data_IF_591381704755
#
_entry.id   IF_591381704755
#
_cell.length_a   1.000
_cell.length_b   1.000
_cell.length_c   1.000
_cell.angle_alpha   90.00
_cell.angle_beta   90.00
_cell.angle_gamma   90.00
#
_symmetry.space_group_name_H-M   'P 1'
#
loop_
_entity.id
_entity.type
_entity.pdbx_description
1 polymer ?
#
# COMPACT_ATOMS: atom_id res chain seq x y z
N UNK A 1 9.83 -20.52 -15.22
CA UNK A 1 10.37 -19.16 -13.98
C UNK A 1 11.61 -19.15 -13.43
N UNK A 2 11.21 -20.11 -12.20
CA UNK A 2 12.42 -20.08 -11.19
C UNK A 2 13.70 -20.60 -12.13
N UNK A 3 13.25 -21.24 -12.72
CA UNK A 3 14.77 -21.80 -13.43
C UNK A 3 15.33 -21.05 -14.33
N UNK A 4 14.91 -20.08 -15.00
CA UNK A 4 15.16 -19.20 -16.10
C UNK A 4 15.97 -17.54 -15.27
N UNK A 5 14.95 -17.22 -14.13
CA UNK A 5 15.39 -16.31 -13.49
C UNK A 5 17.24 -16.62 -12.79
N UNK A 6 17.43 -17.85 -12.06
CA UNK A 6 18.16 -18.66 -11.64
C UNK A 6 19.59 -18.25 -12.14
N UNK A 7 19.48 -18.79 -13.96
CA UNK A 7 20.15 -18.85 -14.97
C UNK A 7 20.88 -17.63 -14.96
N UNK A 8 20.31 -16.37 -14.95
CA UNK A 8 20.28 -14.99 -15.40
C UNK A 8 21.38 -14.50 -13.92
N UNK A 9 21.22 -15.13 -12.72
CA UNK A 9 21.99 -14.37 -11.90
C UNK A 9 21.94 -12.75 -11.46
N UNK A 10 20.91 -12.41 -11.75
CA UNK A 10 20.56 -11.03 -11.51
C UNK A 10 20.86 -10.64 -9.86
N UNK A 11 21.41 -10.04 -9.83
CA UNK A 11 21.22 -9.29 -7.98
C UNK A 11 20.20 -9.24 -7.64
N UNK A 12 20.19 -8.95 -6.44
CA UNK A 12 19.00 -8.32 -5.40
C UNK A 12 18.66 -7.50 -5.68
N UNK A 13 17.72 -6.59 -5.94
CA UNK A 13 17.24 -5.46 -6.28
C UNK A 13 15.61 -5.12 -6.96
N UNK A 14 15.23 -3.95 -7.41
CA UNK A 14 14.37 -3.28 -7.95
C UNK A 14 14.45 -3.25 -9.29
N UNK A 15 14.11 -3.77 -10.36
CA UNK A 15 14.25 -3.45 -11.74
C UNK A 15 12.73 -2.78 -12.29
N UNK A 16 12.83 -1.85 -13.38
CA UNK A 16 11.97 -1.79 -14.29
C UNK A 16 12.34 -1.84 -15.52
N UNK A 17 11.75 -2.33 -16.66
CA UNK A 17 12.03 -3.08 -18.16
C UNK A 17 11.14 -2.35 -18.95
N UNK A 18 11.26 -1.93 -19.71
CA UNK A 18 12.62 -1.18 -20.56
C UNK A 18 13.34 -0.25 -19.71
N UNK A 19 14.67 -0.49 -19.21
CA UNK A 19 14.97 0.84 -18.13
C UNK A 19 15.78 1.82 -18.93
N UNK A 20 15.43 2.97 -18.54
CA UNK A 20 16.80 3.93 -19.04
C UNK A 20 17.41 4.76 -18.71
N UNK A 21 18.85 3.97 -18.25
CA UNK A 21 19.78 3.81 -17.77
C UNK A 21 20.42 5.65 -17.44
N UNK A 22 20.60 6.37 -18.91
CA UNK A 22 20.84 7.47 -19.10
C UNK A 22 19.56 8.34 -19.26
N UNK A 23 19.04 9.25 -18.26
CA UNK A 23 17.97 9.93 -18.81
C UNK A 23 18.06 11.08 -20.23
N UNK A 24 19.60 10.97 -20.60
CA UNK A 24 19.51 11.76 -22.06
C UNK A 24 19.25 10.62 -23.26
N UNK A 25 19.17 9.41 -22.92
CA UNK A 25 18.93 8.65 -24.06
C UNK A 25 17.01 8.25 -23.99
N UNK A 26 16.69 8.62 -23.24
CA UNK A 26 14.82 8.41 -23.18
C UNK A 26 14.51 8.77 -24.52
N UNK A 27 14.71 10.10 -25.55
CA UNK A 27 14.37 10.40 -26.29
C UNK A 27 14.93 9.95 -27.45
N UNK A 28 15.79 9.28 -27.44
CA UNK A 28 16.68 8.48 -28.50
C UNK A 28 15.82 8.02 -29.32
N UNK A 29 15.93 7.61 -30.54
CA UNK A 29 14.93 6.71 -31.73
C UNK A 29 15.06 5.23 -31.15
N UNK A 30 16.59 4.78 -30.39
CA UNK A 30 16.53 3.85 -29.99
C UNK A 30 15.93 3.07 -28.65
N UNK A 31 16.23 3.96 -27.51
CA UNK A 31 15.18 3.46 -26.57
C UNK A 31 13.85 3.69 -26.57
N UNK A 32 13.27 4.08 -27.76
CA UNK A 32 11.88 4.60 -28.24
C UNK A 32 11.59 3.41 -28.69
N UNK A 33 12.28 2.71 -29.63
CA UNK A 33 12.13 1.32 -29.96
C UNK A 33 12.07 0.43 -29.41
N UNK A 34 13.34 0.12 -27.93
CA UNK A 34 13.02 -0.73 -26.91
C UNK A 34 11.60 -0.58 -26.52
N UNK A 35 11.37 0.56 -26.39
CA UNK A 35 9.72 0.49 -25.37
C UNK A 35 8.84 0.83 -26.11
N UNK A 36 8.76 0.45 -27.27
CA UNK A 36 7.24 0.03 -28.15
C UNK A 36 7.57 -1.28 -28.01
N UNK A 37 8.70 -2.42 -28.14
CA UNK A 37 8.58 -4.00 -28.21
C UNK A 37 8.35 -4.34 -27.33
N UNK A 38 8.35 -3.80 -25.84
CA UNK A 38 8.21 -4.03 -24.74
C UNK A 38 9.01 -5.60 -24.50
N UNK A 39 8.99 -6.21 -23.49
CA UNK A 39 7.58 -6.12 -22.47
C UNK A 39 7.95 -4.87 -21.59
N UNK A 40 6.76 -4.58 -20.26
CA UNK A 40 6.85 -3.29 -19.41
C UNK A 40 6.44 -4.19 -18.08
N UNK A 41 6.97 -3.83 -17.63
CA UNK A 41 7.28 -4.20 -15.83
C UNK A 41 8.51 -3.88 -14.84
N UNK A 42 8.18 -4.55 -14.05
CA UNK A 42 8.97 -4.42 -12.81
C UNK A 42 9.70 -5.69 -11.87
N UNK A 43 10.49 -6.30 -11.89
CA UNK A 43 11.07 -7.33 -11.18
C UNK A 43 11.59 -6.75 -9.47
N UNK A 44 11.02 -7.00 -8.63
CA UNK A 44 11.88 -6.65 -7.33
C UNK A 44 12.16 -8.18 -6.87
N UNK A 45 13.75 -8.97 -6.67
CA UNK A 45 14.24 -9.80 -6.18
C UNK A 45 14.86 -9.37 -4.69
N UNK A 46 14.31 -10.18 -3.42
CA UNK A 46 13.99 -9.72 -2.25
C UNK A 46 15.65 -10.90 -1.98
N UNK A 47 15.99 -10.04 -1.30
CA UNK A 47 17.71 -10.05 -0.32
C UNK A 47 17.87 -11.91 0.58
N UNK A 48 16.75 -12.05 0.82
CA UNK A 48 16.54 -13.51 1.21
C UNK A 48 14.74 -14.26 1.52
N UNK A 49 14.55 -15.33 1.81
CA UNK A 49 13.31 -15.85 1.95
C UNK A 49 12.45 -15.04 3.04
N UNK A 50 11.43 -14.37 2.50
CA UNK A 50 10.57 -13.27 3.90
C UNK A 50 10.47 -14.11 4.76
N UNK A 51 10.49 -13.44 6.01
CA UNK A 51 10.33 -13.74 7.47
C UNK A 51 8.68 -13.36 7.70
N UNK A 52 7.94 -14.28 7.81
CA UNK A 52 6.36 -14.42 8.14
C UNK A 52 6.09 -13.59 9.47
N UNK A 53 7.00 -13.97 10.78
CA UNK A 53 7.26 -12.88 11.75
C UNK A 53 7.53 -11.93 11.90
N UNK A 54 8.34 -11.82 11.11
CA UNK A 54 8.80 -9.87 11.25
C UNK A 54 7.71 -9.31 10.43
N UNK A 55 7.16 -9.57 9.44
CA UNK A 55 6.33 -9.27 8.37
C UNK A 55 5.24 -8.89 9.57
N UNK A 56 4.51 -9.41 9.86
CA UNK A 56 3.73 -9.40 10.86
C UNK A 56 3.74 -8.44 11.86
N UNK A 57 5.34 -8.39 12.47
CA UNK A 57 5.48 -7.13 13.57
C UNK A 57 5.44 -6.12 12.74
N UNK A 58 5.49 -6.09 11.63
CA UNK A 58 5.76 -4.68 11.09
C UNK A 58 4.61 -4.13 10.90
N UNK A 59 3.38 -5.20 10.26
CA UNK A 59 2.28 -4.56 9.99
C UNK A 59 1.29 -4.48 11.13
N UNK A 60 1.61 -5.33 12.75
CA UNK A 60 1.14 -4.84 13.64
C UNK A 60 1.59 -3.17 14.09
N UNK A 61 2.55 -3.05 13.87
CA UNK A 61 3.45 -1.16 14.59
C UNK A 61 3.04 -0.58 13.20
N UNK A 62 2.81 -0.66 12.01
CA UNK A 62 2.04 -0.16 11.31
C UNK A 62 0.47 0.59 11.81
N UNK A 63 -0.32 -0.50 11.74
CA UNK A 63 -1.77 -0.61 12.17
C UNK A 63 -1.86 0.18 13.65
N UNK A 64 -0.56 -0.26 14.64
CA UNK A 64 -0.38 0.70 15.75
C UNK A 64 -0.32 2.56 15.46
N UNK A 65 0.73 3.14 14.77
CA UNK A 65 0.92 4.34 14.06
C UNK A 65 -0.82 4.90 13.38
N UNK A 66 -0.73 4.34 12.42
CA UNK A 66 -2.36 4.88 11.45
C UNK A 66 -3.23 5.13 12.95
N UNK A 67 -3.79 3.75 13.88
CA UNK A 67 -4.84 3.77 14.48
C UNK A 67 -4.65 5.15 16.09
N UNK A 68 -3.35 5.74 15.98
CA UNK A 68 -2.49 7.14 16.76
C UNK A 68 -3.03 8.05 16.58
N UNK A 69 -2.79 8.28 14.61
CA UNK A 69 -2.94 9.41 14.08
C UNK A 69 -4.23 9.41 13.84
N UNK A 70 -5.11 8.64 13.59
CA UNK A 70 -6.58 9.01 13.23
C UNK A 70 -7.33 9.12 14.96
N UNK A 71 -6.52 8.80 15.93
CA UNK A 71 -7.03 9.00 17.30
C UNK A 71 -6.99 10.35 17.34
N UNK A 72 -5.36 10.47 17.04
CA UNK A 72 -5.08 12.37 17.71
C UNK A 72 -6.29 13.17 16.48
N UNK A 73 -6.44 13.07 15.79
CA UNK A 73 -7.55 13.04 14.32
C UNK A 73 -8.68 14.01 15.31
N UNK A 74 -9.19 12.86 15.36
CA UNK A 74 -10.56 12.33 16.45
C UNK A 74 -10.50 12.98 17.17
N UNK A 75 -9.69 12.95 18.36
CA UNK A 75 -9.87 13.53 19.37
C UNK A 75 -9.61 15.17 19.31
N UNK A 76 -8.96 15.60 18.80
CA UNK A 76 -9.06 16.86 18.46
C UNK A 76 -10.37 17.59 17.25
N UNK A 77 -10.58 17.00 16.72
CA UNK A 77 -12.47 17.07 15.93
C UNK A 77 -13.73 16.67 16.61
N UNK A 78 -13.64 15.93 17.91
CA UNK A 78 -14.66 15.39 18.77
C UNK A 78 -14.38 16.04 20.42
N UNK A 79 -15.47 16.58 20.88
CA UNK A 79 -15.20 16.35 22.16
C UNK A 79 -15.85 14.96 22.57
N UNK A 80 -15.63 14.14 24.46
CA UNK A 80 -15.98 14.16 24.94
C UNK A 80 -17.53 13.72 24.76
N UNK A 81 -18.08 12.44 24.38
CA UNK A 81 -19.63 12.87 25.01
C UNK A 81 -20.04 12.32 23.28
N UNK A 82 -19.20 12.75 22.17
CA UNK A 82 -19.96 13.22 21.09
C UNK A 82 -20.72 11.53 20.75
N UNK A 83 -21.45 12.08 19.80
CA UNK A 83 -22.29 10.92 19.15
C UNK A 83 -21.72 9.72 18.44
N UNK A 84 -22.36 8.40 18.59
CA UNK A 84 -21.49 7.16 18.01
C UNK A 84 -21.24 7.36 16.58
N UNK A 85 -22.40 7.95 16.13
CA UNK A 85 -22.09 8.21 14.04
C UNK A 85 -21.09 9.22 13.70
N UNK A 86 -21.06 10.23 14.41
CA UNK A 86 -19.84 11.48 14.11
C UNK A 86 -19.12 11.15 14.36
N UNK A 87 -18.21 10.04 15.21
CA UNK A 87 -17.22 9.60 15.74
C UNK A 87 -16.49 7.91 14.37
N UNK A 88 -17.43 7.18 14.70
CA UNK A 88 -17.45 6.23 13.22
C UNK A 88 -17.25 6.80 11.76
N UNK A 89 -18.10 8.03 11.46
CA UNK A 89 -17.93 8.35 10.43
C UNK A 89 -16.44 9.11 9.71
N UNK A 90 -15.79 9.99 10.96
CA UNK A 90 -14.56 10.53 11.20
C UNK A 90 -13.43 9.25 11.03
N UNK A 91 -13.88 8.20 12.01
CA UNK A 91 -12.28 7.47 12.29
C UNK A 91 -12.56 6.77 11.51
N UNK A 92 -13.78 5.95 10.58
CA UNK A 92 -13.64 4.83 9.30
C UNK A 92 -13.37 5.66 8.14
N UNK A 93 -13.50 7.04 7.72
CA UNK A 93 -13.40 7.58 6.91
C UNK A 93 -11.93 7.78 7.06
N UNK A 94 -11.24 8.20 7.77
CA UNK A 94 -9.61 8.08 8.26
C UNK A 94 -8.66 6.79 7.61
N UNK A 95 -9.59 5.73 8.33
CA UNK A 95 -9.77 4.37 7.65
C UNK A 95 -9.38 4.06 6.37
N UNK A 96 -10.38 4.19 5.54
CA UNK A 96 -10.13 4.28 4.38
C UNK A 96 -9.09 4.96 3.54
N UNK A 97 -8.54 6.22 3.97
CA UNK A 97 -7.66 6.77 3.17
C UNK A 97 -6.38 6.33 3.37
N UNK A 98 -6.13 5.59 4.79
CA UNK A 98 -5.05 5.01 4.69
C UNK A 98 -5.21 3.18 4.29
N UNK A 99 -6.00 2.56 4.11
CA UNK A 99 -6.16 1.17 4.26
C UNK A 99 -6.38 0.61 2.88
N UNK A 100 -7.35 1.61 2.15
CA UNK A 100 -7.89 1.03 1.26
C UNK A 100 -6.99 2.16 -0.20
N UNK A 101 -6.76 3.24 0.41
CA UNK A 101 -6.39 4.38 -0.99
C UNK A 101 -4.65 4.24 -0.71
N UNK A 102 -3.91 4.04 0.42
CA UNK A 102 -2.59 3.98 0.49
C UNK A 102 -2.01 3.43 -0.42
N UNK A 103 -2.36 1.72 -0.81
CA UNK A 103 -1.34 1.31 -1.59
C UNK A 103 -1.99 1.66 -3.52
N UNK A 104 -3.29 2.21 -3.39
CA UNK A 104 -3.21 2.33 -4.74
C UNK A 104 -2.59 3.03 -5.95
N UNK A 105 -2.01 4.10 -5.48
CA UNK A 105 -1.01 4.79 -6.36
C UNK A 105 0.28 4.00 -7.21
N UNK A 106 0.49 2.81 -6.25
CA UNK A 106 1.91 2.15 -6.44
C UNK A 106 1.05 1.34 -7.36
N UNK A 107 0.03 0.65 -6.96
CA UNK A 107 -0.52 0.02 -7.86
C UNK A 107 -0.75 0.25 -9.48
N UNK A 108 -1.50 1.54 -9.55
CA UNK A 108 -1.78 2.07 -10.51
C UNK A 108 -0.55 2.34 -11.78
N UNK A 109 0.21 3.06 -11.32
CA UNK A 109 1.47 3.12 -11.55
C UNK A 109 2.54 1.91 -11.95
N UNK A 110 2.65 0.47 -11.10
CA UNK A 110 3.68 -0.48 -11.32
C UNK A 110 2.60 -1.44 -11.57
N UNK A 111 1.41 -1.59 -11.74
CA UNK A 111 0.78 -2.57 -13.36
C UNK A 111 0.20 -3.54 -12.04
N UNK A 112 -0.39 -3.05 -11.35
CA UNK A 112 -1.25 -4.12 -10.22
C UNK A 112 -2.47 -5.00 -11.25
N UNK A 113 -2.75 -6.28 -10.50
CA UNK A 113 -3.70 -6.43 -11.24
C UNK A 113 -5.37 -6.24 -11.01
N UNK A 114 -6.07 -5.75 -11.58
CA UNK A 114 -7.58 -5.38 -10.83
C UNK A 114 -7.95 -6.30 -10.02
N UNK A 115 -7.55 -7.54 -10.12
CA UNK A 115 -8.10 -8.77 -8.86
C UNK A 115 -7.58 -8.45 -7.21
N UNK A 116 -6.79 -7.95 -7.08
CA UNK A 116 -5.64 -7.83 -5.91
C UNK A 116 -5.86 -6.08 -5.74
N UNK A 117 -6.63 -5.56 -7.00
CA UNK A 117 -6.82 -3.81 -6.28
C UNK A 117 -8.32 -4.32 -5.04
N UNK A 118 -9.14 -5.27 -6.12
CA UNK A 118 -10.78 -5.32 -5.18
C UNK A 118 -10.22 -5.99 -4.43
N UNK A 119 -9.42 -7.03 -3.86
CA UNK A 119 -9.13 -7.48 -2.66
C UNK A 119 -8.83 -6.85 -1.32
N UNK A 120 -7.46 -5.91 -2.05
CA UNK A 120 -6.96 -5.13 -0.81
C UNK A 120 -7.79 -4.07 -0.69
N UNK A 121 -8.92 -3.70 -1.65
CA UNK A 121 -9.95 -2.68 -1.74
C UNK A 121 -10.97 -3.19 -0.21
N UNK A 122 -11.20 -4.36 -0.39
CA UNK A 122 -12.15 -4.98 0.45
C UNK A 122 -11.57 -5.12 2.02
N UNK A 123 -10.57 -5.56 2.03
CA UNK A 123 -9.70 -5.89 3.10
C UNK A 123 -9.08 -4.70 3.76
N UNK A 124 -8.56 -3.56 3.40
CA UNK A 124 -8.75 -2.10 4.02
C UNK A 124 -9.85 -1.51 4.18
N UNK A 125 -11.55 -1.92 3.61
CA UNK A 125 -12.44 -1.54 4.00
C UNK A 125 -13.02 -2.34 5.21
N UNK A 126 -13.16 -3.32 5.25
CA UNK A 126 -12.93 -4.10 6.98
C UNK A 126 -12.18 -3.68 7.86
N UNK A 127 -10.94 -3.24 7.71
CA UNK A 127 -9.82 -2.59 8.85
C UNK A 127 -10.62 -1.27 8.99
N UNK A 128 -10.92 -0.16 7.59
CA UNK A 128 -11.21 0.56 8.26
C UNK A 128 -12.63 1.09 9.41
N UNK A 129 -13.82 -0.19 8.54
CA UNK A 129 -14.70 -0.23 9.41
C UNK A 129 -14.29 -0.44 11.14
N UNK A 130 -13.42 -1.74 11.05
CA UNK A 130 -13.48 -2.68 12.33
C UNK A 130 -12.82 -0.92 13.56
N UNK A 131 -11.78 -0.46 12.86
CA UNK A 131 -11.14 0.68 13.57
C UNK A 131 -12.23 2.23 13.82
N UNK A 132 -13.00 2.11 12.88
CA UNK A 132 -14.13 3.57 13.34
C UNK A 132 -15.33 2.81 14.38
N UNK A 133 -15.34 1.52 14.69
CA UNK A 133 -16.36 0.73 14.91
C UNK A 133 -15.75 0.96 16.40
N UNK A 134 -14.62 0.11 17.12
CA UNK A 134 -14.13 0.65 18.17
C UNK A 134 -13.65 1.60 18.60
N UNK A 135 -13.16 2.45 17.50
CA UNK A 135 -13.00 4.16 18.33
C UNK A 135 -14.48 4.31 19.15
N UNK A 136 -15.29 4.58 18.04
CA UNK A 136 -16.82 4.94 18.36
C UNK A 136 -17.66 4.16 19.31
N UNK A 137 -17.30 3.39 19.79
CA UNK A 137 -17.79 2.47 20.95
C UNK A 137 -16.85 2.80 22.08
N UNK A 138 -16.00 2.70 22.01
CA UNK A 138 -15.05 3.53 23.32
C UNK A 138 -14.26 4.79 23.49
N UNK A 139 -15.36 5.93 22.43
CA UNK A 139 -15.45 6.94 22.67
C UNK A 139 -15.09 7.51 23.94
N UNK A 140 -14.96 8.00 24.36
CA UNK A 140 -15.11 8.77 26.18
C UNK A 140 -16.32 9.51 25.98
N UNK A 141 -17.40 9.19 27.02
CA UNK A 141 -18.58 9.57 27.79
C UNK A 141 -19.43 8.99 26.88
N UNK A 142 -19.63 8.39 26.06
CA UNK A 142 -20.55 7.43 25.05
C UNK A 142 -20.80 6.32 25.70
#
# INVERSE_FOLDING_TARGET
MLDALRKLDIPQGSYMFPNCEDPKEYKTERFQALYDIGPWGTLNLFPAKPSMGRNMGLTFLYFLVVSVVIAYIAGASRAPGAEFGAVFQLVATGGVLVYVLGGMMNGLWFGKRLRFFVTDAIDGLVYALATGLIFALLWPGA
#
